data_IF_916412962348
#
_entry.id   IF_916412962348
#
_cell.length_a   1.000
_cell.length_b   1.000
_cell.length_c   1.000
_cell.angle_alpha   90.00
_cell.angle_beta   90.00
_cell.angle_gamma   90.00
#
_symmetry.space_group_name_H-M   'P 1'
#
loop_
_entity.id
_entity.type
_entity.pdbx_description
1 polymer ?
#
# COMPACT_ATOMS: atom_id res chain seq x y z
N UNK A 1 16.80 -18.59 0.58
CA UNK A 1 15.93 -18.00 1.33
C UNK A 1 15.07 -16.38 0.25
N UNK A 2 13.88 -16.71 0.62
CA UNK A 2 12.73 -15.58 0.08
C UNK A 2 13.16 -14.05 0.53
N UNK A 3 13.15 -13.46 0.16
CA UNK A 3 13.44 -11.86 0.18
C UNK A 3 12.22 -11.13 0.54
N UNK A 4 11.71 -11.20 1.37
CA UNK A 4 10.26 -10.58 1.99
C UNK A 4 10.33 -9.02 2.05
N UNK A 5 10.85 -8.46 1.24
CA UNK A 5 10.86 -6.80 1.37
C UNK A 5 9.49 -6.45 0.69
N UNK A 6 8.32 -5.78 0.91
CA UNK A 6 7.59 -5.23 0.22
C UNK A 6 7.49 -3.50 0.21
N UNK A 7 7.42 -2.84 -0.81
CA UNK A 7 6.95 -1.23 -0.55
C UNK A 7 5.56 -1.04 -1.35
N UNK A 8 4.58 -0.15 -0.32
CA UNK A 8 3.63 -0.01 -0.17
C UNK A 8 2.99 1.56 -0.89
N UNK A 9 2.39 1.68 -1.75
CA UNK A 9 1.95 2.74 -2.26
C UNK A 9 0.42 2.69 -2.23
N UNK A 10 0.28 4.16 -1.20
CA UNK A 10 -1.25 4.32 -1.20
C UNK A 10 -1.83 5.39 -2.36
N UNK A 11 -2.80 5.71 -3.17
CA UNK A 11 -3.00 5.96 -3.86
C UNK A 11 -5.07 6.57 -3.77
N UNK A 12 -5.33 7.92 -3.82
CA UNK A 12 -6.50 7.69 -3.65
C UNK A 12 -6.79 9.02 -2.68
N UNK A 13 -7.68 8.46 -1.58
CA UNK A 13 -8.51 9.36 -0.85
C UNK A 13 -7.92 9.26 0.91
N UNK A 14 -7.88 9.79 1.90
CA UNK A 14 -7.16 9.74 3.41
C UNK A 14 -7.55 8.58 3.58
N UNK A 15 -8.80 7.52 3.39
CA UNK A 15 -9.18 6.41 3.98
C UNK A 15 -7.95 5.40 3.57
N UNK A 16 -7.26 5.43 2.27
CA UNK A 16 -6.34 4.73 1.83
C UNK A 16 -5.11 4.35 2.53
N UNK A 17 -5.08 5.79 3.10
CA UNK A 17 -3.66 6.13 3.89
C UNK A 17 -3.80 5.03 4.96
N UNK A 18 -5.20 5.30 6.07
CA UNK A 18 -5.18 4.35 7.17
C UNK A 18 -5.23 2.92 7.09
N UNK A 19 -6.02 2.54 5.93
CA UNK A 19 -5.84 1.15 5.63
C UNK A 19 -4.91 0.69 5.33
N UNK A 20 -3.81 1.64 4.63
CA UNK A 20 -2.34 1.51 3.94
C UNK A 20 -1.50 1.30 5.34
N UNK A 21 -1.52 1.82 6.06
CA UNK A 21 -0.89 2.00 7.54
C UNK A 21 -1.33 0.72 8.92
N UNK A 22 -2.13 0.61 8.29
CA UNK A 22 -3.11 -1.14 8.77
C UNK A 22 -2.31 -2.01 7.86
N UNK A 23 -2.36 -2.74 7.07
CA UNK A 23 -1.78 -3.34 6.31
C UNK A 23 -0.25 -3.46 6.55
N UNK A 24 0.32 -2.31 6.67
CA UNK A 24 2.11 -2.15 6.45
C UNK A 24 1.93 -3.05 8.09
N UNK A 25 1.71 -2.61 9.31
CA UNK A 25 1.63 -3.22 10.65
C UNK A 25 1.64 -4.73 10.17
N UNK A 26 0.52 -5.17 9.66
CA UNK A 26 0.13 -6.47 9.48
C UNK A 26 1.13 -7.29 8.71
N UNK A 27 1.88 -6.80 7.89
CA UNK A 27 2.86 -7.11 6.71
C UNK A 27 3.95 -7.43 7.77
N UNK A 28 4.71 -6.58 8.54
CA UNK A 28 5.59 -6.06 9.72
C UNK A 28 5.74 -7.41 10.52
N UNK A 29 4.25 -7.79 11.37
CA UNK A 29 3.75 -8.81 12.17
C UNK A 29 3.99 -9.94 11.35
N UNK A 30 3.89 -10.17 9.69
CA UNK A 30 3.84 -11.66 9.17
C UNK A 30 5.25 -12.03 8.95
N UNK A 31 6.33 -10.65 9.44
CA UNK A 31 7.51 -11.23 8.74
C UNK A 31 8.21 -10.42 7.59
N UNK A 32 7.53 -9.66 6.97
CA UNK A 32 8.03 -8.83 6.13
C UNK A 32 8.83 -7.38 6.51
N UNK A 33 9.35 -6.66 5.83
CA UNK A 33 10.53 -5.36 6.03
C UNK A 33 10.11 -5.01 4.84
N UNK A 34 9.26 -3.89 5.40
CA UNK A 34 8.91 -2.04 4.59
C UNK A 34 10.58 -2.02 3.60
N UNK A 35 10.49 -1.63 2.26
CA UNK A 35 11.37 -0.79 2.20
C UNK A 35 11.24 0.85 1.39
N UNK A 36 11.71 2.20 1.48
CA UNK A 36 11.36 3.02 0.73
C UNK A 36 11.55 3.37 -0.26
N UNK A 37 12.20 2.48 -0.93
CA UNK A 37 12.51 2.58 -2.40
C UNK A 37 11.89 1.71 -3.32
N UNK A 38 11.29 1.37 -4.18
CA UNK A 38 10.13 0.78 -4.93
C UNK A 38 11.32 -0.76 -5.83
N UNK A 39 12.33 -0.07 -6.06
CA UNK A 39 13.27 -0.96 -6.37
C UNK A 39 13.82 -2.19 -5.62
N UNK A 40 14.01 -1.95 -3.91
CA UNK A 40 14.28 -2.89 -3.19
C UNK A 40 13.44 -3.52 -2.53
N UNK A 41 11.84 -3.58 -3.42
CA UNK A 41 10.96 -4.08 -2.63
C UNK A 41 10.81 -5.84 -3.65
N UNK A 42 10.59 -6.74 -2.95
CA UNK A 42 10.49 -8.14 -3.20
C UNK A 42 8.96 -7.90 -4.49
N UNK A 43 8.11 -7.43 -3.33
CA UNK A 43 6.46 -7.36 -3.93
C UNK A 43 6.45 -5.51 -3.84
N UNK A 44 5.62 -5.57 -4.78
CA UNK A 44 4.94 -3.52 -4.78
C UNK A 44 3.17 -3.96 -4.49
N UNK A 45 2.89 -3.33 -3.51
CA UNK A 45 1.53 -3.15 -3.16
C UNK A 45 1.13 -1.51 -3.18
N UNK A 46 0.06 -1.60 -4.24
CA UNK A 46 -0.70 -0.34 -4.61
C UNK A 46 -2.12 -0.62 -3.92
N UNK A 47 -1.99 0.49 -3.18
CA UNK A 47 -3.66 0.32 -2.29
C UNK A 47 -4.34 1.57 -2.68
N UNK A 48 -5.10 1.71 -3.77
CA UNK A 48 -5.76 2.27 -4.87
C UNK A 48 -7.49 2.39 -4.36
N UNK A 49 -8.20 3.39 -4.58
CA UNK A 49 -9.84 2.83 -4.47
C UNK A 49 -10.46 2.22 -6.24
N UNK A 50 -11.48 1.68 -6.13
CA UNK A 50 -11.78 0.85 -7.09
C UNK A 50 -12.59 1.46 -8.12
N UNK A 51 -12.74 2.89 -7.92
CA UNK A 51 -13.28 3.78 -8.46
C UNK A 51 -12.62 4.58 -9.68
N UNK A 52 -12.61 3.33 -10.82
CA UNK A 52 -11.82 4.41 -11.62
C UNK A 52 -13.10 4.67 -13.06
N UNK A 53 -14.00 5.81 -12.34
CA UNK A 53 -14.89 6.82 -13.18
C UNK A 53 -15.67 8.03 -12.25
N UNK A 54 -16.00 9.32 -12.50
CA UNK A 54 -15.56 10.02 -11.81
C UNK A 54 -16.26 10.29 -10.33
N UNK A 55 -15.56 10.60 -9.22
CA UNK A 55 -16.38 11.65 -8.56
C UNK A 55 -15.98 13.09 -8.84
N UNK A 56 -16.99 13.37 -9.86
CA UNK A 56 -16.88 14.45 -10.85
C UNK A 56 -18.16 15.19 -9.89
N UNK A 57 -19.64 14.75 -9.01
CA UNK A 57 -20.48 15.43 -8.46
C UNK A 57 -20.62 14.65 -7.15
N UNK A 58 -20.60 15.50 -6.13
CA UNK A 58 -21.26 15.50 -4.81
C UNK A 58 -20.02 15.15 -3.65
N UNK A 59 -19.44 16.28 -2.97
CA UNK A 59 -19.51 16.57 -1.85
C UNK A 59 -19.85 18.55 -1.51
#
# INVERSE_FOLDING_TARGET
MVNRTFHLVSLGCPKNLVDSEVVYGLLEKAGWNGVDEPEEAAVLLINTCGFIQPAVEES
#
